data_IF_796048862531
#
_entry.id   IF_796048862531
#
_cell.length_a   1.000
_cell.length_b   1.000
_cell.length_c   1.000
_cell.angle_alpha   90.00
_cell.angle_beta   90.00
_cell.angle_gamma   90.00
#
_symmetry.space_group_name_H-M   'P 1'
#
loop_
_entity.id
_entity.type
_entity.pdbx_description
1 polymer ?
#
# COMPACT_ATOMS: atom_id res chain seq x y z
N UNK A 1 -6.78 16.52 -21.23
CA UNK A 1 -7.03 15.42 -21.00
C UNK A 1 -7.06 14.45 -22.19
N UNK A 2 -6.18 13.66 -22.06
CA UNK A 2 -5.45 12.82 -22.93
C UNK A 2 -5.73 11.69 -22.82
N UNK A 3 -6.96 10.91 -23.71
CA UNK A 3 -7.65 9.57 -23.76
C UNK A 3 -6.29 9.12 -24.10
N UNK A 4 -6.24 7.77 -23.28
CA UNK A 4 -5.72 6.40 -23.66
C UNK A 4 -5.01 5.89 -25.10
N UNK A 5 -3.81 5.63 -25.45
CA UNK A 5 -3.19 5.19 -26.11
C UNK A 5 -2.30 4.58 -25.92
N UNK A 6 -1.79 3.16 -25.31
CA UNK A 6 -0.50 3.14 -25.36
C UNK A 6 -0.27 1.78 -24.51
N UNK A 7 -0.79 0.37 -24.51
CA UNK A 7 -0.96 -1.38 -24.19
C UNK A 7 -1.71 -0.94 -22.86
N UNK A 8 -2.52 -2.40 -22.68
CA UNK A 8 -3.03 -2.65 -21.59
C UNK A 8 -1.95 -3.14 -20.45
N UNK A 9 -1.47 -2.08 -19.35
CA UNK A 9 -0.29 -2.98 -18.63
C UNK A 9 -0.22 -4.13 -18.45
N UNK A 10 1.23 -4.53 -18.26
CA UNK A 10 1.16 -5.86 -18.46
C UNK A 10 0.54 -6.20 -17.01
N UNK A 11 0.22 -7.58 -16.98
CA UNK A 11 -0.91 -7.90 -16.04
C UNK A 11 -0.95 -6.94 -14.71
N UNK A 12 -2.38 -6.97 -14.51
CA UNK A 12 -3.03 -6.18 -13.46
C UNK A 12 -2.01 -6.24 -12.07
N UNK A 13 -1.51 -7.41 -11.87
CA UNK A 13 -0.83 -7.32 -10.79
C UNK A 13 0.38 -6.33 -10.31
N UNK A 14 1.01 -6.73 -11.74
CA UNK A 14 2.48 -6.03 -11.68
C UNK A 14 1.88 -4.29 -11.97
N UNK A 15 1.15 -3.69 -12.36
CA UNK A 15 0.25 -2.64 -12.78
C UNK A 15 0.19 -1.86 -10.97
N UNK A 16 -0.70 -2.63 -10.00
CA UNK A 16 -0.99 -2.71 -8.88
C UNK A 16 -0.05 -2.26 -8.51
N UNK A 17 1.32 -2.95 -7.87
CA UNK A 17 2.45 -2.56 -7.87
C UNK A 17 3.13 -1.07 -7.96
N UNK A 18 3.34 -1.21 -9.04
CA UNK A 18 3.69 0.09 -10.03
C UNK A 18 2.98 1.24 -9.53
N UNK A 19 1.59 1.41 -9.79
CA UNK A 19 0.63 2.61 -9.32
C UNK A 19 1.16 2.66 -7.62
N UNK A 20 1.17 1.44 -6.73
CA UNK A 20 1.60 1.97 -5.18
C UNK A 20 2.63 2.61 -5.20
N UNK A 21 4.02 2.49 -6.04
CA UNK A 21 5.24 2.62 -5.89
C UNK A 21 5.11 4.35 -6.09
N UNK A 22 4.52 4.51 -7.38
CA UNK A 22 4.50 5.94 -7.86
C UNK A 22 3.16 7.01 -7.38
N UNK A 23 2.45 6.47 -6.20
CA UNK A 23 1.60 6.80 -5.75
C UNK A 23 0.37 7.31 -6.76
N UNK A 24 -0.43 6.64 -7.50
CA UNK A 24 -0.91 6.61 -8.15
C UNK A 24 -2.32 6.20 -7.74
N UNK A 25 -3.01 7.29 -7.09
CA UNK A 25 -4.09 7.39 -6.37
C UNK A 25 -5.85 7.00 -6.85
N UNK A 26 -5.37 7.65 -7.73
CA UNK A 26 -6.75 7.18 -8.79
C UNK A 26 -6.79 5.94 -9.60
N UNK A 27 -5.97 5.27 -9.70
CA UNK A 27 -5.55 3.77 -10.57
C UNK A 27 -5.24 2.61 -9.18
N UNK A 28 -5.26 2.90 -8.22
CA UNK A 28 -5.45 2.50 -7.17
C UNK A 28 -6.32 1.83 -6.49
N UNK A 29 -7.91 3.01 -6.67
CA UNK A 29 -9.06 3.09 -6.31
C UNK A 29 -9.61 2.21 -7.39
N UNK A 30 -9.47 1.73 -8.70
CA UNK A 30 -9.87 1.51 -9.69
C UNK A 30 -9.56 -0.07 -9.57
N UNK A 31 -8.51 -0.40 -8.70
CA UNK A 31 -7.59 -1.85 -8.91
C UNK A 31 -8.11 -2.37 -7.19
N UNK A 32 -8.71 -1.55 -6.33
CA UNK A 32 -8.64 -1.77 -4.95
C UNK A 32 -9.04 -3.35 -4.98
N UNK A 33 -9.64 -4.17 -5.56
CA UNK A 33 -10.01 -5.61 -5.72
C UNK A 33 -8.40 -6.43 -5.30
N UNK A 34 -7.54 -5.99 -5.53
CA UNK A 34 -5.99 -6.80 -6.13
C UNK A 34 -5.91 -6.11 -4.22
N UNK A 35 -6.19 -5.34 -3.28
CA UNK A 35 -5.73 -5.47 -1.57
C UNK A 35 -5.66 -7.04 -1.31
N UNK A 36 -4.63 -7.14 -0.90
CA UNK A 36 -3.45 -8.42 -0.12
C UNK A 36 -3.36 -9.11 -1.12
N UNK A 37 -2.64 -8.90 -2.24
CA UNK A 37 -1.75 -9.11 -3.41
C UNK A 37 -0.28 -9.12 -2.70
N UNK A 38 0.54 -10.11 -3.06
CA UNK A 38 2.02 -10.22 -2.73
C UNK A 38 2.69 -10.05 -4.19
N UNK A 39 3.32 -9.46 -3.69
CA UNK A 39 5.02 -9.53 -5.22
C UNK A 39 6.20 -11.00 -4.52
N UNK A 40 6.71 -11.18 -5.44
CA UNK A 40 7.74 -11.85 -4.87
C UNK A 40 8.98 -12.34 -3.55
N UNK A 41 8.30 -10.98 -3.33
CA UNK A 41 9.49 -11.02 -2.13
C UNK A 41 7.79 -10.78 -0.56
N UNK A 42 7.31 -11.10 -1.12
CA UNK A 42 5.99 -11.02 -0.11
C UNK A 42 5.48 -9.43 0.27
N UNK A 43 6.20 -8.81 -0.57
CA UNK A 43 5.62 -6.99 -0.05
C UNK A 43 3.93 -7.17 -0.70
N UNK A 44 3.55 -6.14 -0.55
CA UNK A 44 2.12 -5.44 -0.07
C UNK A 44 2.28 -4.46 -1.16
N UNK A 45 1.06 -4.25 -1.79
CA UNK A 45 1.16 -2.36 -2.32
C UNK A 45 1.26 -1.21 -1.33
N UNK A 46 0.57 -1.51 -0.05
CA UNK A 46 0.64 -0.77 0.98
C UNK A 46 2.35 -0.79 1.21
N UNK A 47 3.26 -1.15 1.14
CA UNK A 47 4.41 -1.31 1.42
C UNK A 47 5.44 -0.41 0.53
N UNK A 48 5.16 -1.03 -0.86
CA UNK A 48 5.15 -0.22 -2.26
C UNK A 48 4.98 1.11 -1.68
N UNK A 49 3.83 1.75 -1.25
CA UNK A 49 3.37 3.00 -1.73
C UNK A 49 3.73 3.73 -0.29
N UNK A 50 4.39 3.26 0.79
CA UNK A 50 4.83 4.09 1.88
C UNK A 50 6.24 4.36 1.65
N UNK A 51 6.82 3.20 1.34
CA UNK A 51 8.68 3.28 0.62
C UNK A 51 8.77 4.14 -0.05
N UNK A 52 7.99 4.44 -0.82
CA UNK A 52 8.11 5.83 -1.83
C UNK A 52 7.37 7.44 -1.26
N UNK A 53 7.20 7.24 -0.22
CA UNK A 53 6.68 8.50 0.38
C UNK A 53 5.33 8.90 0.48
N UNK A 54 4.28 8.03 -0.18
CA UNK A 54 3.41 8.47 -0.33
C UNK A 54 2.28 7.86 1.13
N UNK A 55 1.63 9.02 1.87
CA UNK A 55 0.86 8.91 2.67
C UNK A 55 -1.33 9.32 2.53
N UNK A 56 -1.02 9.93 1.77
CA UNK A 56 -2.59 10.66 1.35
C UNK A 56 -3.69 9.78 1.39
N UNK A 57 -3.33 8.35 0.45
CA UNK A 57 -4.61 7.73 0.45
C UNK A 57 -4.26 6.18 1.45
N UNK A 58 -3.47 5.59 2.30
CA UNK A 58 -3.18 5.12 2.63
C UNK A 58 -4.79 4.25 3.46
N UNK A 59 -5.87 5.04 3.18
CA UNK A 59 -7.07 4.18 3.93
C UNK A 59 -7.72 2.74 2.57
N UNK A 60 -6.90 3.33 1.29
CA UNK A 60 -7.05 2.81 0.00
C UNK A 60 -6.37 1.24 0.70
N UNK A 61 -5.83 1.13 1.03
CA UNK A 61 -5.01 -0.47 1.08
C UNK A 61 -4.58 -1.05 2.57
N UNK A 62 -5.73 -0.21 3.67
CA UNK A 62 -6.00 -0.21 5.19
C UNK A 62 -6.16 -2.01 5.48
N UNK A 63 -6.35 -2.98 4.11
CA UNK A 63 -6.86 -4.01 4.52
C UNK A 63 -5.29 -4.97 4.62
N UNK A 64 -4.54 -4.54 3.93
CA UNK A 64 -2.77 -4.67 4.25
C UNK A 64 -1.93 -4.33 5.58
N UNK A 65 -2.59 -3.78 6.34
CA UNK A 65 -1.78 -2.92 7.52
C UNK A 65 -0.73 -3.87 8.34
N UNK A 66 -1.85 -5.03 8.76
CA UNK A 66 -1.41 -6.48 9.14
C UNK A 66 -0.03 -7.22 8.77
N UNK A 67 0.11 -6.68 6.96
CA UNK A 67 0.77 -8.06 6.52
C UNK A 67 2.19 -7.93 6.14
N UNK A 68 2.83 -8.66 6.43
CA UNK A 68 3.99 -9.21 6.55
C UNK A 68 4.61 -9.86 5.19
N UNK A 69 6.06 -9.14 4.84
CA UNK A 69 7.26 -9.45 4.16
C UNK A 69 7.39 -10.54 4.32
N UNK A 70 8.50 -11.39 3.39
CA UNK A 70 9.13 -12.67 3.65
C UNK A 70 10.82 -12.43 4.59
N UNK A 71 10.95 -11.33 5.24
CA UNK A 71 11.64 -10.97 6.24
C UNK A 71 10.72 -10.66 7.28
N UNK A 72 9.75 -10.50 7.03
CA UNK A 72 8.78 -10.24 8.50
C UNK A 72 8.86 -8.66 8.53
N UNK A 73 9.14 -7.43 7.57
CA UNK A 73 8.94 -6.54 7.63
C UNK A 73 7.37 -5.88 7.55
N UNK A 74 6.74 -4.94 8.03
CA UNK A 74 5.67 -4.89 7.95
C UNK A 74 5.42 -3.37 7.08
N UNK A 75 4.57 -2.57 6.43
CA UNK A 75 3.86 -1.32 6.08
C UNK A 75 5.01 0.02 7.31
N UNK A 76 4.73 -0.53 8.54
CA UNK A 76 5.23 0.46 8.92
C UNK A 76 6.89 0.37 9.19
N UNK A 77 7.44 -0.17 9.50
CA UNK A 77 9.13 -0.71 8.81
C UNK A 77 9.54 0.12 7.83
N UNK A 78 8.90 -0.29 6.71
CA UNK A 78 9.14 0.80 5.43
C UNK A 78 8.74 1.96 5.79
N UNK A 79 7.91 2.48 5.91
CA UNK A 79 7.53 4.16 6.59
C UNK A 79 9.10 4.48 7.19
N UNK A 80 9.17 4.01 8.16
CA UNK A 80 10.39 4.62 9.31
C UNK A 80 11.51 4.31 8.41
N UNK A 81 11.98 3.10 7.98
CA UNK A 81 13.89 3.19 6.69
C UNK A 81 13.09 4.52 6.00
N UNK A 82 11.82 4.60 5.57
CA UNK A 82 12.11 6.03 4.01
C UNK A 82 11.48 7.45 4.77
N UNK A 83 11.89 7.64 6.12
CA UNK A 83 11.32 8.74 7.01
C UNK A 83 10.56 9.10 6.77
N UNK A 84 9.50 8.19 6.13
CA UNK A 84 8.39 8.97 5.66
C UNK A 84 7.14 9.16 7.07
N UNK A 85 7.38 9.90 8.15
CA UNK A 85 6.90 10.48 9.05
C UNK A 85 5.31 10.22 9.22
N UNK A 86 4.69 10.96 8.48
CA UNK A 86 3.04 11.07 8.21
C UNK A 86 2.52 9.70 8.13
N UNK A 87 3.12 8.79 7.13
CA UNK A 87 2.90 7.44 6.61
C UNK A 87 2.96 6.68 8.06
N UNK A 88 4.11 7.07 8.99
CA UNK A 88 4.04 6.46 10.19
C UNK A 88 2.80 6.77 11.64
N UNK A 89 2.63 7.90 11.50
CA UNK A 89 1.73 8.10 11.89
C UNK A 89 0.36 7.76 11.44
N UNK A 90 0.07 7.63 10.27
CA UNK A 90 -1.41 7.31 9.93
C UNK A 90 -1.40 5.70 10.25
N UNK A 91 -0.19 4.61 9.80
CA UNK A 91 -0.07 3.66 9.95
C UNK A 91 -1.02 3.24 11.57
N UNK A 92 0.41 4.05 12.49
CA UNK A 92 0.22 3.81 14.14
C UNK A 92 -1.21 4.05 14.51
N UNK A 93 -1.91 4.82 13.76
CA UNK A 93 -3.15 5.31 14.04
C UNK A 93 -4.15 4.07 14.12
N UNK A 94 -4.17 3.81 12.48
CA UNK A 94 -5.06 2.34 11.98
C UNK A 94 -4.50 1.43 12.86
N UNK A 95 -3.70 1.27 13.12
CA UNK A 95 -3.09 -0.33 14.04
C UNK A 95 -3.50 0.02 15.39
N UNK A 96 -3.72 1.18 15.97
CA UNK A 96 -4.27 1.40 17.57
C UNK A 96 -6.20 0.96 17.25
N UNK A 97 -6.84 1.62 16.36
CA UNK A 97 -8.57 1.50 16.28
C UNK A 97 -8.56 -0.34 15.71
N UNK A 98 -7.84 -1.01 15.21
CA UNK A 98 -7.63 -2.26 14.82
C UNK A 98 -7.74 -3.37 16.17
N UNK A 99 -6.85 -2.35 17.35
CA UNK A 99 -6.80 -3.24 18.46
C UNK A 99 -7.81 -2.96 19.16
N UNK A 100 -8.45 -1.59 19.39
CA UNK A 100 -9.75 -1.39 19.95
C UNK A 100 -10.90 -2.37 19.70
N UNK A 101 -11.25 -2.43 18.70
CA UNK A 101 -12.28 -2.92 18.16
C UNK A 101 -11.91 -4.88 18.45
N UNK A 102 -10.95 -5.27 19.14
CA UNK A 102 -10.75 -6.60 19.02
C UNK A 102 -11.14 -7.24 20.47
N UNK A 103 -11.29 -5.89 21.43
CA UNK A 103 -11.18 -5.27 22.86
C UNK A 103 -12.64 -5.51 23.34
N UNK A 104 -13.48 -5.36 22.82
CA UNK A 104 -15.27 -5.46 22.94
C UNK A 104 -15.80 -6.81 22.02
#
# INVERSE_FOLDING_TARGET
>A
MDKINGNPPPDAVSAWFDFAATGNDWELEQLRHLVGQRDSLGRTALMHYVENGWYKRIYLLAGEIHCLDAKGDNALTYAQRAHNDEAVHRISMLLADAQTKRRK
#
